data_IF_185503653502
#
_entry.id   IF_185503653502
#
_cell.length_a   1.000
_cell.length_b   1.000
_cell.length_c   1.000
_cell.angle_alpha   90.00
_cell.angle_beta   90.00
_cell.angle_gamma   90.00
#
_symmetry.space_group_name_H-M   'P 1'
#
loop_
_entity.id
_entity.type
_entity.pdbx_description
1 polymer ?
#
# COMPACT_ATOMS: atom_id res chain seq x y z
N UNK A 1 -10.82 -13.58 5.28
CA UNK A 1 -10.58 -12.01 5.02
C UNK A 1 -9.99 -12.35 3.73
N UNK A 2 -10.44 -10.99 3.00
CA UNK A 2 -9.57 -11.18 1.74
C UNK A 2 -8.43 -10.45 1.56
N UNK A 3 -7.34 -10.75 1.14
CA UNK A 3 -6.30 -10.23 1.23
C UNK A 3 -5.43 -9.02 0.63
N UNK A 4 -6.55 -8.57 -0.37
CA UNK A 4 -6.48 -7.44 -0.59
C UNK A 4 -6.63 -6.29 0.32
N UNK A 5 -7.97 -6.81 0.98
CA UNK A 5 -8.40 -5.96 1.65
C UNK A 5 -7.64 -5.54 2.78
N UNK A 6 -6.93 -6.39 3.78
CA UNK A 6 -5.61 -6.23 4.42
C UNK A 6 -4.59 -5.30 4.42
N UNK A 7 -4.39 -5.80 2.78
CA UNK A 7 -3.13 -4.85 2.50
C UNK A 7 -3.99 -3.59 2.17
N UNK A 8 -4.53 -3.07 1.52
CA UNK A 8 -5.07 -2.33 1.81
C UNK A 8 -5.73 -1.01 3.16
N UNK A 9 -6.13 -1.87 4.14
CA UNK A 9 -6.04 -1.69 5.22
C UNK A 9 -4.44 -1.12 5.94
N UNK A 10 -4.08 -2.02 6.08
CA UNK A 10 -2.37 -1.58 6.19
C UNK A 10 -1.54 -0.56 5.58
N UNK A 11 -1.97 -0.15 4.17
CA UNK A 11 -1.12 0.88 3.85
C UNK A 11 -1.72 1.83 4.19
N UNK A 12 -3.47 1.94 4.07
CA UNK A 12 -3.75 3.12 4.91
C UNK A 12 -3.61 3.34 6.36
N UNK A 13 -3.43 2.44 6.98
CA UNK A 13 -3.12 3.18 8.76
C UNK A 13 -1.49 3.30 8.44
N UNK A 14 -0.56 2.76 7.96
CA UNK A 14 0.45 3.00 8.23
C UNK A 14 0.93 4.69 7.32
N UNK A 15 -0.12 4.91 6.26
CA UNK A 15 -0.04 6.36 5.63
C UNK A 15 -0.44 7.42 6.51
N UNK A 16 -1.27 7.09 7.14
CA UNK A 16 -2.05 7.81 8.13
C UNK A 16 -1.11 8.29 9.69
N UNK A 17 -0.47 6.93 9.73
CA UNK A 17 0.23 7.51 10.89
C UNK A 17 1.98 8.31 10.25
N UNK A 18 2.15 7.84 9.34
CA UNK A 18 3.31 8.52 8.69
C UNK A 18 3.02 10.44 8.65
N UNK A 19 1.79 10.85 7.94
CA UNK A 19 1.32 11.90 7.81
C UNK A 19 0.59 12.61 9.18
N UNK A 20 0.37 11.76 10.15
CA UNK A 20 -0.01 12.21 11.37
C UNK A 20 1.05 12.43 12.59
N UNK A 21 2.31 12.21 12.05
CA UNK A 21 3.56 12.51 12.80
C UNK A 21 3.77 14.02 13.58
N UNK A 22 2.95 15.11 12.23
CA UNK A 22 3.30 16.26 12.91
C UNK A 22 1.63 16.29 13.19
N UNK A 23 1.27 16.39 14.78
CA UNK A 23 0.01 16.31 15.41
C UNK A 23 -0.56 17.39 15.22
N UNK A 24 -0.12 18.72 14.95
CA UNK A 24 -0.59 19.78 14.92
C UNK A 24 -1.70 20.51 14.08
N UNK A 25 -1.56 19.76 13.11
CA UNK A 25 -2.78 19.70 11.43
C UNK A 25 -3.47 18.65 10.89
N UNK A 26 -4.81 19.35 10.66
CA UNK A 26 -5.85 18.25 10.24
C UNK A 26 -5.01 17.67 8.92
N UNK A 27 -5.39 16.02 9.10
CA UNK A 27 -4.81 14.78 7.78
C UNK A 27 -6.21 14.40 7.06
N UNK A 28 -6.73 14.56 5.97
CA UNK A 28 -7.71 14.06 4.99
C UNK A 28 -6.76 13.69 3.73
N UNK A 29 -7.18 12.01 3.73
CA UNK A 29 -6.59 11.33 2.17
C UNK A 29 -7.42 10.52 2.23
N UNK A 30 -7.50 9.57 0.58
CA UNK A 30 -7.65 8.34 0.51
C UNK A 30 -7.27 7.73 0.52
N UNK A 31 -7.06 6.66 1.32
CA UNK A 31 -5.98 5.46 0.72
C UNK A 31 -6.44 4.99 -0.12
N UNK A 32 -7.77 4.73 -0.51
CA UNK A 32 -7.88 3.38 -1.47
C UNK A 32 -7.19 4.17 -2.89
N UNK A 33 -7.67 5.28 -3.10
CA UNK A 33 -7.09 6.00 -4.57
C UNK A 33 -5.83 5.54 -4.70
N UNK A 34 -5.08 5.97 -3.93
CA UNK A 34 -3.72 6.39 -3.88
C UNK A 34 -3.07 4.97 -3.80
N UNK A 35 -3.62 4.23 -3.50
CA UNK A 35 -3.55 2.77 -3.65
C UNK A 35 -3.04 2.25 -4.87
N UNK A 36 -4.84 2.21 -5.54
CA UNK A 36 -5.09 2.23 -7.14
C UNK A 36 -4.09 3.01 -7.71
N UNK A 37 -3.55 4.07 -7.62
CA UNK A 37 -2.78 5.11 -8.56
C UNK A 37 -1.68 4.17 -8.46
N UNK A 38 -1.09 3.96 -7.24
CA UNK A 38 0.36 3.52 -7.10
C UNK A 38 0.37 1.70 -7.77
N UNK A 39 -0.99 1.27 -7.34
CA UNK A 39 -0.75 -0.17 -8.00
C UNK A 39 -0.46 0.05 -9.76
N UNK A 40 -1.33 0.58 -10.44
CA UNK A 40 -1.30 1.09 -11.94
C UNK A 40 0.39 1.44 -11.91
N UNK A 41 0.95 1.71 -11.21
CA UNK A 41 2.54 2.16 -11.51
C UNK A 41 3.33 1.13 -11.09
N UNK A 42 3.10 0.24 -10.39
CA UNK A 42 3.68 -0.98 -9.72
C UNK A 42 3.68 -1.89 -10.94
N UNK A 43 2.81 -2.02 -12.01
CA UNK A 43 2.57 -2.78 -12.89
C UNK A 43 3.41 -2.67 -14.18
N UNK A 44 4.04 -0.84 -14.04
CA UNK A 44 5.13 -0.97 -14.99
C UNK A 44 6.12 -0.97 -14.33
N UNK A 45 6.62 -1.06 -13.31
CA UNK A 45 7.63 -1.57 -12.52
C UNK A 45 9.09 -2.26 -12.58
N UNK A 46 9.96 -2.49 -12.52
CA UNK A 46 10.83 -3.61 -12.25
C UNK A 46 12.20 -3.82 -11.32
N UNK A 47 12.69 -4.72 -11.18
CA UNK A 47 13.58 -5.61 -9.98
C UNK A 47 13.37 -4.73 -9.01
N UNK A 48 13.78 -4.16 -8.46
CA UNK A 48 14.20 -3.09 -7.12
C UNK A 48 12.82 -2.69 -6.56
N UNK A 49 12.75 -1.89 -7.87
CA UNK A 49 11.25 -0.75 -7.30
C UNK A 49 10.16 -1.32 -7.67
N UNK A 50 9.76 -2.53 -8.45
CA UNK A 50 9.00 -3.01 -7.94
C UNK A 50 8.74 -3.60 -6.56
N UNK A 51 9.84 -4.26 -6.27
CA UNK A 51 9.74 -4.47 -4.79
C UNK A 51 9.73 -4.04 -3.47
N UNK A 52 9.95 -2.57 -3.91
CA UNK A 52 9.94 -1.35 -2.74
C UNK A 52 8.44 -1.52 -3.06
N UNK A 53 7.45 -0.75 -4.08
CA UNK A 53 6.10 -0.90 -4.25
C UNK A 53 5.25 -1.96 -3.52
N UNK A 54 5.63 -2.97 -4.08
CA UNK A 54 5.21 -4.29 -3.51
C UNK A 54 4.56 -4.04 -1.66
N UNK A 55 6.20 -3.65 -1.27
CA UNK A 55 6.39 -3.48 0.32
C UNK A 55 5.64 -2.35 0.93
N UNK A 56 5.72 -1.20 0.16
CA UNK A 56 4.93 0.04 0.44
C UNK A 56 3.55 -0.31 0.51
N UNK A 57 2.81 -0.91 -0.94
CA UNK A 57 1.30 -0.98 -0.75
C UNK A 57 1.33 -2.33 0.08
N UNK A 58 1.88 -2.90 0.77
CA UNK A 58 1.55 -4.47 1.43
C UNK A 58 0.96 -5.11 0.92
N UNK A 59 1.15 -5.58 -0.66
CA UNK A 59 1.25 -6.36 -1.36
C UNK A 59 2.11 -7.91 -1.56
N UNK A 60 3.06 -7.51 -0.67
CA UNK A 60 3.99 -8.86 -0.25
C UNK A 60 3.20 -9.63 0.39
N UNK A 61 2.43 -9.44 1.64
CA UNK A 61 1.78 -10.24 2.35
C UNK A 61 0.53 -11.31 1.96
N UNK A 62 -0.02 -10.07 0.37
CA UNK A 62 -1.17 -11.02 -0.29
C UNK A 62 -0.42 -12.19 -1.30
N UNK A 63 0.86 -12.00 -1.43
CA UNK A 63 1.24 -13.12 -2.23
C UNK A 63 1.47 -14.32 -2.08
N UNK A 64 0.77 -14.67 -0.64
CA UNK A 64 1.35 -15.82 -0.05
C UNK A 64 -0.26 -17.24 -0.14
N UNK A 65 -0.44 -17.13 -1.46
CA UNK A 65 -0.76 -18.97 -2.16
C UNK A 65 -1.10 -19.22 -3.30
N UNK A 66 -0.10 -18.94 -4.06
CA UNK A 66 0.14 -19.02 -5.60
C UNK A 66 0.99 -19.99 -5.85
N UNK A 67 0.75 -21.37 -5.26
CA UNK A 67 1.66 -22.35 -5.93
C UNK A 67 1.10 -23.04 -7.62
N UNK A 68 1.88 -23.01 -8.28
CA UNK A 68 1.24 -23.07 -9.62
C UNK A 68 2.24 -23.03 -10.38
#
# INVERSE_FOLDING_TARGET
MDPLQEANGTFALNLLKILGEDSSKNVFLSPMSISSALAMVFMGAKGTTASQMAQALALDKCSGNGGG
#
